data_IF_466367210868
#
_entry.id   IF_466367210868
#
_cell.length_a   1.000
_cell.length_b   1.000
_cell.length_c   1.000
_cell.angle_alpha   90.00
_cell.angle_beta   90.00
_cell.angle_gamma   90.00
#
_symmetry.space_group_name_H-M   'P 1'
#
loop_
_entity.id
_entity.type
_entity.pdbx_description
1 polymer ?
#
# COMPACT_ATOMS: atom_id res chain seq x y z
N UNK A 1 -17.69 -6.76 -15.19
CA UNK A 1 -16.64 -6.15 -14.14
C UNK A 1 -16.55 -4.89 -15.26
N UNK A 2 -16.54 -3.01 -14.69
CA UNK A 2 -15.77 -2.06 -15.68
C UNK A 2 -14.50 -2.22 -15.81
N UNK A 3 -14.23 -1.37 -16.73
CA UNK A 3 -12.74 -1.60 -16.87
C UNK A 3 -11.97 -0.01 -16.02
N UNK A 4 -10.91 -0.75 -15.50
CA UNK A 4 -10.27 0.13 -14.64
C UNK A 4 -9.84 1.70 -15.33
N UNK A 5 -10.24 2.86 -15.47
CA UNK A 5 -9.57 3.68 -16.66
C UNK A 5 -7.93 3.68 -16.48
N UNK A 6 -7.28 3.59 -17.28
CA UNK A 6 -5.72 3.09 -16.94
C UNK A 6 -5.28 4.38 -17.19
N UNK A 7 -4.61 4.92 -16.74
CA UNK A 7 -3.21 5.88 -16.77
C UNK A 7 -1.97 5.61 -17.09
N UNK A 8 -1.46 4.82 -17.05
CA UNK A 8 -0.24 4.06 -16.48
C UNK A 8 -0.31 2.54 -17.28
N UNK A 9 -0.18 2.68 -18.36
CA UNK A 9 0.22 2.16 -19.80
C UNK A 9 -0.23 0.39 -19.62
N UNK A 10 -1.37 0.24 -18.56
CA UNK A 10 -2.05 -0.93 -18.29
C UNK A 10 -2.01 -1.89 -16.82
N UNK A 11 -1.25 -0.77 -16.23
CA UNK A 11 -0.58 -1.33 -14.28
C UNK A 11 -1.94 -1.19 -13.26
N UNK A 12 -2.69 -0.29 -13.50
CA UNK A 12 -3.76 0.13 -12.80
C UNK A 12 -4.56 -0.68 -12.61
N UNK A 13 -5.14 -1.10 -13.89
CA UNK A 13 -6.06 -2.13 -14.53
C UNK A 13 -6.07 -3.59 -13.70
N UNK A 14 -4.88 -3.75 -13.55
CA UNK A 14 -4.34 -5.07 -12.50
C UNK A 14 -4.27 -4.88 -10.99
N UNK A 15 -4.60 -3.81 -10.36
CA UNK A 15 -4.97 -2.93 -9.17
C UNK A 15 -5.56 -4.38 -8.36
N UNK A 16 -6.72 -4.61 -8.64
CA UNK A 16 -7.80 -5.53 -8.01
C UNK A 16 -7.26 -7.39 -8.25
N UNK A 17 -6.59 -7.80 -9.05
CA UNK A 17 -6.14 -8.81 -9.28
C UNK A 17 -5.22 -8.93 -7.86
N UNK A 18 -4.24 -8.07 -8.29
CA UNK A 18 -3.10 -8.06 -7.18
C UNK A 18 -3.71 -8.13 -5.95
N UNK A 19 -4.47 -7.27 -5.35
CA UNK A 19 -5.54 -6.92 -4.39
C UNK A 19 -5.86 -8.80 -3.85
N UNK A 20 -6.82 -9.36 -4.58
CA UNK A 20 -7.47 -11.00 -4.57
C UNK A 20 -6.27 -11.78 -4.37
N UNK A 21 -4.98 -11.56 -5.37
CA UNK A 21 -3.84 -12.53 -4.94
C UNK A 21 -2.81 -12.41 -3.82
N UNK A 22 -3.11 -11.45 -3.04
CA UNK A 22 -2.44 -10.75 -1.98
C UNK A 22 -3.26 -11.37 -0.88
N UNK A 23 -4.34 -11.47 -0.66
CA UNK A 23 -5.35 -11.64 -0.11
C UNK A 23 -5.25 -13.62 0.23
N UNK A 24 -4.92 -14.11 -1.21
CA UNK A 24 -5.16 -15.64 -1.54
C UNK A 24 -3.73 -16.02 -0.99
N UNK A 25 -2.65 -15.58 -1.38
CA UNK A 25 -1.21 -16.27 -1.10
C UNK A 25 -0.87 -15.74 0.58
N UNK A 26 -1.88 -14.48 0.71
CA UNK A 26 -1.42 -14.33 2.65
C UNK A 26 -2.62 -13.99 3.38
N UNK A 27 -3.26 -15.31 3.86
CA UNK A 27 -4.36 -14.69 4.62
C UNK A 27 -4.40 -14.49 5.68
N UNK A 28 -5.39 -13.44 5.96
CA UNK A 28 -5.46 -12.39 7.55
C UNK A 28 -4.93 -11.12 7.26
N UNK A 29 -3.91 -11.16 5.78
CA UNK A 29 -3.53 -9.32 5.51
C UNK A 29 -4.65 -8.47 5.42
N UNK A 30 -4.16 -7.66 5.49
CA UNK A 30 -5.63 -5.81 4.73
C UNK A 30 -4.76 -5.49 3.72
N UNK A 31 -5.64 -5.48 2.84
CA UNK A 31 -4.83 -5.22 1.61
C UNK A 31 -6.59 -4.43 1.17
N UNK A 32 -6.39 -2.68 0.79
CA UNK A 32 -7.46 -2.23 0.35
C UNK A 32 -7.01 -1.27 -0.89
N UNK A 33 -8.01 -1.25 -1.95
CA UNK A 33 -8.08 -0.38 -2.74
C UNK A 33 -9.05 0.23 -3.04
N UNK A 34 -9.26 1.55 -3.24
CA UNK A 34 -9.55 2.81 -3.77
C UNK A 34 -9.92 3.51 -4.82
N UNK A 35 -10.75 3.70 -5.23
CA UNK A 35 -11.31 4.00 -6.60
C UNK A 35 -11.34 5.63 -6.09
N UNK A 36 -11.28 6.41 -7.39
CA UNK A 36 -11.93 8.13 -7.13
C UNK A 36 -13.01 8.45 -7.26
N UNK A 37 -13.26 9.14 -6.04
CA UNK A 37 -15.35 9.08 -6.09
C UNK A 37 -15.43 9.92 -6.87
N UNK A 38 -15.01 10.78 -8.07
CA UNK A 38 -15.48 11.70 -8.65
C UNK A 38 -15.32 11.23 -10.23
N UNK A 39 -14.55 10.34 -9.93
CA UNK A 39 -13.87 9.73 -11.48
C UNK A 39 -14.52 8.11 -11.36
N UNK A 40 -15.89 7.89 -11.71
CA UNK A 40 -15.69 6.26 -11.46
C UNK A 40 -14.99 5.22 -12.38
N UNK A 41 -13.92 3.81 -11.86
CA UNK A 41 -13.04 3.86 -12.28
C UNK A 41 -11.87 3.98 -12.56
N UNK A 42 -11.54 5.22 -11.90
CA UNK A 42 -9.73 5.52 -11.54
C UNK A 42 -9.39 5.22 -10.38
N UNK A 43 -7.96 4.74 -10.08
CA UNK A 43 -7.25 4.38 -8.97
C UNK A 43 -7.05 5.32 -8.75
N UNK A 44 -7.22 4.84 -7.07
CA UNK A 44 -6.92 6.24 -6.17
C UNK A 44 -5.54 6.10 -5.37
N UNK A 45 -5.93 5.03 -5.08
CA UNK A 45 -5.22 4.40 -3.82
C UNK A 45 -4.80 2.71 -3.30
N UNK A 46 -3.68 2.40 -2.68
CA UNK A 46 -3.93 0.77 -2.63
C UNK A 46 -3.04 0.93 -1.19
N UNK A 47 -3.63 0.02 -0.16
CA UNK A 47 -2.82 0.29 0.98
C UNK A 47 -2.17 -1.43 1.18
N UNK A 48 -1.71 -1.73 1.62
CA UNK A 48 -1.19 -3.21 2.12
C UNK A 48 -0.18 -3.51 2.96
N UNK A 49 -0.90 -4.11 4.48
CA UNK A 49 -0.26 -4.54 5.51
C UNK A 49 -0.41 -6.14 5.49
N UNK A 50 1.15 -6.94 5.13
CA UNK A 50 0.48 -8.54 5.55
C UNK A 50 0.65 -8.92 6.64
N UNK A 51 -0.08 -9.85 6.94
CA UNK A 51 -0.16 -10.35 8.11
C UNK A 51 1.13 -10.88 8.92
N UNK A 52 2.06 -11.77 8.35
CA UNK A 52 3.41 -11.98 8.62
C UNK A 52 4.19 -10.62 9.20
N UNK A 53 3.96 -9.58 8.51
CA UNK A 53 5.04 -8.30 8.49
C UNK A 53 3.76 -7.76 10.19
N UNK A 54 3.00 -7.59 10.18
CA UNK A 54 2.14 -6.83 11.52
C UNK A 54 2.68 -8.21 12.59
N UNK A 55 2.09 -9.42 12.57
CA UNK A 55 2.79 -10.03 13.35
C UNK A 55 3.88 -10.11 13.97
N UNK A 56 4.69 -10.07 12.70
CA UNK A 56 6.14 -9.99 13.28
C UNK A 56 7.15 -8.78 13.82
N UNK A 57 6.75 -7.80 13.53
CA UNK A 57 6.76 -6.44 14.45
C UNK A 57 6.14 -6.66 15.72
N UNK A 58 4.76 -7.11 15.96
CA UNK A 58 4.28 -7.45 17.42
C UNK A 58 4.92 -7.82 18.13
N UNK A 59 5.71 -9.69 17.42
CA UNK A 59 5.90 -10.21 18.09
C UNK A 59 7.63 -10.03 18.87
N UNK A 60 8.49 -9.49 17.65
CA UNK A 60 10.01 -9.25 17.82
C UNK A 60 10.59 -7.97 17.32
N UNK A 61 10.12 -6.92 17.07
CA UNK A 61 10.24 -5.75 16.76
C UNK A 61 10.39 -4.81 18.02
N UNK A 62 11.05 -3.44 17.81
CA UNK A 62 11.07 -2.74 19.05
C UNK A 62 10.01 -1.84 18.47
N UNK A 63 9.64 -1.53 19.91
CA UNK A 63 8.25 -0.76 19.49
C UNK A 63 8.53 1.05 19.22
N UNK A 64 8.97 0.62 18.25
CA UNK A 64 9.26 2.05 17.56
C UNK A 64 8.87 2.13 15.82
N UNK A 65 8.26 2.99 15.02
CA UNK A 65 7.96 2.94 13.99
C UNK A 65 8.10 4.09 13.12
N UNK A 66 9.34 4.22 12.19
CA UNK A 66 9.65 5.35 11.11
C UNK A 66 8.35 5.51 10.05
N UNK A 67 7.99 6.64 9.75
CA UNK A 67 7.08 6.77 8.55
C UNK A 67 8.25 7.38 7.77
N UNK A 68 7.85 7.28 6.07
CA UNK A 68 8.64 7.61 5.01
C UNK A 68 8.13 7.62 3.81
N UNK A 69 8.37 8.68 2.85
CA UNK A 69 7.55 8.57 1.89
C UNK A 69 8.22 8.68 0.66
N UNK A 70 8.19 8.58 -0.48
CA UNK A 70 8.82 8.54 -2.16
C UNK A 70 8.19 9.17 -3.12
N UNK A 71 8.23 9.75 -4.00
CA UNK A 71 7.60 9.81 -5.29
C UNK A 71 7.70 9.10 -5.90
N UNK A 72 6.76 8.63 -6.55
CA UNK A 72 6.99 7.40 -8.20
C UNK A 72 7.11 8.17 -9.13
N UNK A 73 7.83 7.54 -9.85
CA UNK A 73 8.28 7.93 -11.12
C UNK A 73 7.35 7.08 -12.24
N UNK A 74 6.44 7.56 -12.71
CA UNK A 74 5.19 7.38 -13.79
C UNK A 74 4.72 8.12 -14.51
N UNK A 75 3.88 7.69 -15.29
CA UNK A 75 2.51 8.53 -15.59
C UNK A 75 1.48 8.98 -14.60
N UNK A 76 1.02 8.80 -13.71
CA UNK A 76 0.20 9.06 -12.36
C UNK A 76 1.67 9.43 -11.75
N UNK A 77 0.90 10.70 -11.20
CA UNK A 77 2.08 11.45 -9.94
C UNK A 77 1.22 11.03 -8.83
N UNK A 78 2.41 10.05 -8.21
CA UNK A 78 1.94 9.42 -6.71
C UNK A 78 3.01 8.91 -5.71
N UNK A 79 2.87 8.92 -4.62
CA UNK A 79 3.68 8.81 -3.65
C UNK A 79 3.25 6.92 -3.29
N UNK A 80 4.97 6.76 -2.59
CA UNK A 80 4.66 5.68 -1.77
C UNK A 80 5.07 5.77 -0.58
N UNK A 81 3.83 5.46 0.71
CA UNK A 81 3.91 5.45 2.08
C UNK A 81 4.88 4.89 2.37
N UNK A 82 5.60 4.43 3.40
CA UNK A 82 6.02 3.34 4.13
C UNK A 82 5.82 2.93 5.13
N UNK A 83 5.34 2.21 6.61
CA UNK A 83 6.01 2.18 7.77
C UNK A 83 6.83 1.24 7.76
N UNK A 84 7.75 1.31 8.42
CA UNK A 84 8.50 0.40 8.74
C UNK A 84 9.33 0.53 10.35
N UNK A 85 9.85 -0.24 10.91
CA UNK A 85 9.29 -1.24 12.05
C UNK A 85 11.23 -1.02 12.40
N UNK A 86 11.85 -1.48 13.55
CA UNK A 86 13.36 -2.04 14.19
C UNK A 86 13.20 -3.32 14.73
N UNK A 87 13.72 -4.43 13.89
CA UNK A 87 14.44 -5.63 14.72
C UNK A 87 14.85 -5.43 15.42
N UNK A 88 15.00 -6.62 16.27
CA UNK A 88 16.12 -6.95 17.94
C UNK A 88 17.57 -6.71 16.87
N UNK A 89 17.55 -7.49 15.72
CA UNK A 89 18.87 -7.16 15.04
C UNK A 89 19.11 -5.57 14.46
N UNK A 90 18.48 -4.58 14.71
CA UNK A 90 18.77 -3.13 14.21
C UNK A 90 18.99 -2.89 12.67
N UNK A 91 17.86 -3.69 12.31
CA UNK A 91 17.17 -4.07 10.38
C UNK A 91 16.46 -3.22 10.64
N UNK A 92 16.17 -2.86 9.71
CA UNK A 92 14.75 -2.40 9.23
C UNK A 92 13.75 -3.22 8.76
N UNK A 93 12.50 -3.15 9.30
CA UNK A 93 11.61 -4.17 9.21
C UNK A 93 10.37 -3.58 8.79
N UNK A 94 9.95 -3.78 7.63
CA UNK A 94 8.42 -3.65 6.89
C UNK A 94 7.07 -3.87 7.95
N UNK A 95 6.34 -3.02 8.04
CA UNK A 95 5.02 -3.36 8.33
C UNK A 95 3.76 -3.21 7.51
N UNK A 96 3.78 -2.12 6.93
CA UNK A 96 2.93 -1.80 5.99
C UNK A 96 3.34 -0.91 4.48
N UNK A 97 2.85 -0.55 3.56
CA UNK A 97 3.31 0.45 3.00
C UNK A 97 1.48 1.20 1.99
N UNK A 98 1.43 2.05 1.43
CA UNK A 98 0.01 2.69 0.54
C UNK A 98 1.35 3.53 -0.65
N UNK A 99 0.40 2.99 -1.50
CA UNK A 99 0.41 3.75 -2.97
C UNK A 99 -1.02 5.07 -2.75
N UNK A 100 -0.92 6.20 -2.59
CA UNK A 100 -1.84 7.51 -2.85
C UNK A 100 -1.03 8.58 -3.47
N UNK A 101 -1.97 9.45 -4.12
CA UNK A 101 -2.15 10.61 -4.79
C UNK A 101 -0.94 11.27 -4.17
N UNK A 102 -1.09 11.62 -3.00
CA UNK A 102 -0.02 13.04 -2.31
C UNK A 102 -0.13 12.28 -1.33
N UNK A 103 1.18 12.81 -0.30
CA UNK A 103 1.20 12.84 0.91
C UNK A 103 0.24 14.24 1.88
N UNK A 104 -0.80 13.53 1.88
CA UNK A 104 -1.90 14.86 3.13
C UNK A 104 -2.87 14.36 3.90
N UNK A 105 -3.63 14.87 4.93
CA UNK A 105 -4.29 14.19 5.74
C UNK A 105 -5.18 13.24 5.59
N UNK A 106 -5.69 13.77 4.49
CA UNK A 106 -6.71 12.69 4.27
C UNK A 106 -6.62 11.48 3.62
N UNK A 107 -5.12 11.42 2.75
CA UNK A 107 -4.45 10.08 2.63
C UNK A 107 -3.94 9.20 3.58
N UNK A 108 -3.81 9.77 4.55
CA UNK A 108 -2.79 9.15 6.41
C UNK A 108 -4.55 8.34 7.33
N UNK A 109 -5.99 9.62 6.63
CA UNK A 109 -7.24 9.03 7.61
C UNK A 109 -7.91 7.61 6.61
#
# INVERSE_FOLDING_TARGET
MEKLIDSTNGEDSRVFDYHLELIRSNPGSTVAVTLDPDEHNVFERMYVCLDGCKKGFMAGCRRVVGLDGCFLKGAVHGQILCAIGRDANNQMYPIAWATVEVESYDSWY
#
